data_IF_095704566761
#
_entry.id   IF_095704566761
#
_cell.length_a   1.000
_cell.length_b   1.000
_cell.length_c   1.000
_cell.angle_alpha   90.00
_cell.angle_beta   90.00
_cell.angle_gamma   90.00
#
_symmetry.space_group_name_H-M   'P 1'
#
loop_
_entity.id
_entity.type
_entity.pdbx_description
1 polymer ?
#
# COMPACT_ATOMS: atom_id res chain seq x y z
N UNK A 1 -31.79 12.61 -30.86
CA UNK A 1 -32.61 12.52 -29.28
C UNK A 1 -31.77 13.36 -28.23
N UNK A 2 -32.63 14.17 -27.31
CA UNK A 2 -32.13 15.05 -26.86
C UNK A 2 -31.92 14.13 -25.47
N UNK A 3 -30.57 14.25 -24.58
CA UNK A 3 -29.75 13.52 -23.81
C UNK A 3 -31.51 12.94 -22.65
N UNK A 4 -32.37 14.49 -22.49
CA UNK A 4 -33.31 13.95 -21.33
C UNK A 4 -34.09 12.56 -21.84
N UNK A 5 -34.57 12.89 -22.91
CA UNK A 5 -35.10 12.23 -23.72
C UNK A 5 -35.05 10.70 -24.18
N UNK A 6 -33.94 10.63 -23.79
CA UNK A 6 -32.90 9.27 -24.01
C UNK A 6 -33.02 8.53 -22.59
N UNK A 7 -32.75 9.24 -21.59
CA UNK A 7 -33.19 8.85 -20.04
C UNK A 7 -34.12 8.51 -19.48
N UNK A 8 -35.22 9.23 -19.70
CA UNK A 8 -36.88 9.20 -19.62
C UNK A 8 -36.79 7.47 -19.99
N UNK A 9 -36.39 7.20 -21.07
CA UNK A 9 -36.58 6.03 -22.22
C UNK A 9 -36.09 4.62 -21.94
N UNK A 10 -34.82 5.20 -21.20
CA UNK A 10 -33.88 4.32 -20.90
C UNK A 10 -33.46 3.75 -19.89
N UNK A 11 -33.65 4.78 -18.88
CA UNK A 11 -33.17 5.01 -17.45
C UNK A 11 -31.76 4.96 -17.78
N UNK A 12 -30.81 4.78 -18.60
CA UNK A 12 -29.66 5.22 -18.45
C UNK A 12 -29.08 6.54 -19.25
N UNK A 13 -28.44 6.78 -18.21
CA UNK A 13 -27.18 8.40 -18.30
C UNK A 13 -26.21 8.01 -19.45
N UNK A 14 -26.18 8.72 -20.83
CA UNK A 14 -24.59 8.84 -21.16
C UNK A 14 -23.57 8.30 -20.46
N UNK A 15 -22.77 7.53 -21.01
CA UNK A 15 -21.42 6.75 -20.65
C UNK A 15 -20.53 8.04 -20.38
N UNK A 16 -20.01 8.14 -19.10
CA UNK A 16 -19.25 9.55 -19.19
C UNK A 16 -17.76 9.39 -19.67
N UNK A 17 -17.73 10.38 -20.42
CA UNK A 17 -16.48 10.46 -20.90
C UNK A 17 -14.91 9.90 -20.17
N UNK A 18 -14.86 11.02 -18.80
CA UNK A 18 -14.00 11.06 -17.68
C UNK A 18 -13.64 9.59 -17.81
N UNK A 19 -12.13 9.40 -17.23
CA UNK A 19 -11.79 8.22 -16.77
C UNK A 19 -12.62 7.81 -15.31
N UNK A 20 -12.71 6.77 -14.47
CA UNK A 20 -13.65 6.16 -13.87
C UNK A 20 -12.54 6.28 -12.66
N UNK A 21 -11.26 5.96 -12.89
CA UNK A 21 -9.85 5.37 -12.02
C UNK A 21 -9.25 7.04 -11.44
N UNK A 22 -9.45 7.10 -10.34
CA UNK A 22 -8.50 8.58 -9.61
C UNK A 22 -7.24 7.63 -9.61
N UNK A 23 -5.98 8.37 -10.11
CA UNK A 23 -4.75 8.35 -9.84
C UNK A 23 -4.51 8.04 -8.24
N UNK A 24 -3.84 6.87 -8.07
CA UNK A 24 -3.54 6.75 -6.75
C UNK A 24 -2.59 8.35 -6.06
N UNK A 25 -3.09 8.30 -5.14
CA UNK A 25 -2.42 9.54 -3.72
C UNK A 25 -0.69 9.29 -4.35
N UNK A 26 0.28 10.22 -4.87
CA UNK A 26 2.05 10.33 -4.77
C UNK A 26 1.90 9.74 -3.05
N UNK A 27 3.05 9.30 -3.11
CA UNK A 27 3.62 9.20 -1.84
C UNK A 27 4.12 11.00 -1.29
N UNK A 28 3.97 10.95 -0.15
CA UNK A 28 4.72 12.10 0.67
C UNK A 28 6.01 12.08 0.61
N UNK A 29 6.70 13.37 0.64
CA UNK A 29 8.13 13.69 0.27
C UNK A 29 8.69 12.90 1.52
N UNK A 30 8.35 12.98 2.66
CA UNK A 30 9.01 12.26 3.80
C UNK A 30 9.36 10.57 3.71
N UNK A 31 8.23 9.93 2.94
CA UNK A 31 8.29 8.58 2.59
C UNK A 31 9.48 8.60 1.96
N UNK A 32 9.63 9.31 1.29
CA UNK A 32 10.53 9.18 -0.44
C UNK A 32 11.87 9.19 0.57
N UNK A 33 12.08 10.27 1.27
CA UNK A 33 13.34 10.23 1.77
C UNK A 33 13.27 9.03 3.08
N UNK A 34 12.72 8.89 3.68
CA UNK A 34 12.96 7.78 4.90
C UNK A 34 12.87 6.48 3.73
N UNK A 35 12.79 6.16 2.56
CA UNK A 35 12.57 4.84 1.97
C UNK A 35 14.30 5.26 1.32
N UNK A 36 14.89 5.99 0.86
CA UNK A 36 16.41 6.53 0.51
C UNK A 36 17.06 6.14 1.86
N UNK A 37 17.08 6.82 2.63
CA UNK A 37 17.68 6.84 3.87
C UNK A 37 17.72 5.25 4.73
N UNK A 38 16.82 4.54 4.56
CA UNK A 38 16.73 3.26 4.80
C UNK A 38 17.06 2.04 3.59
N UNK A 39 17.54 2.42 2.69
CA UNK A 39 17.90 1.56 1.89
C UNK A 39 19.53 1.59 1.40
N UNK A 40 19.72 3.11 2.05
CA UNK A 40 21.37 3.06 1.75
C UNK A 40 22.09 2.41 3.04
N UNK A 41 21.43 2.50 4.28
CA UNK A 41 21.35 1.81 5.97
C UNK A 41 21.91 0.66 5.49
N UNK A 42 20.84 -0.04 4.44
CA UNK A 42 20.87 -1.59 4.27
C UNK A 42 22.09 -1.93 2.95
N UNK A 43 22.45 -1.16 2.29
CA UNK A 43 23.34 -1.23 1.41
C UNK A 43 24.70 -0.93 2.27
N UNK A 44 24.93 -0.44 2.85
CA UNK A 44 26.01 -0.09 3.92
C UNK A 44 26.22 -1.49 4.98
N UNK A 45 24.74 -1.90 5.38
CA UNK A 45 25.42 -2.97 5.95
C UNK A 45 25.50 -4.17 5.29
N UNK A 46 25.45 -4.39 4.04
CA UNK A 46 25.34 -5.46 3.14
C UNK A 46 24.16 -6.43 3.66
N UNK A 47 22.83 -5.90 3.80
CA UNK A 47 21.95 -6.88 4.32
C UNK A 47 21.12 -7.21 2.78
N UNK A 48 20.76 -8.33 2.41
CA UNK A 48 19.74 -8.66 1.34
C UNK A 48 18.19 -8.13 1.63
N UNK A 49 17.87 -7.49 0.45
CA UNK A 49 16.23 -7.28 1.33
C UNK A 49 15.82 -7.33 -0.45
N UNK A 50 14.06 -7.24 0.09
CA UNK A 50 13.23 -7.57 -1.07
C UNK A 50 12.58 -6.20 -0.87
N UNK A 51 11.89 -5.01 -1.67
CA UNK A 51 10.99 -3.95 -1.62
C UNK A 51 9.81 -4.55 -2.07
N UNK A 52 9.02 -4.19 -1.53
CA UNK A 52 7.06 -4.33 -1.62
C UNK A 52 6.68 -5.56 -1.46
N UNK A 53 7.16 -6.16 -0.67
CA UNK A 53 7.16 -7.82 0.00
C UNK A 53 5.48 -8.35 0.22
N UNK A 54 5.06 -9.56 -0.63
CA UNK A 54 3.78 -9.50 -0.32
C UNK A 54 4.08 -11.55 0.35
N UNK A 55 3.88 -11.71 1.49
CA UNK A 55 3.96 -12.78 2.13
C UNK A 55 2.77 -13.78 2.11
N UNK A 56 1.59 -13.23 1.65
CA UNK A 56 0.25 -13.90 0.96
C UNK A 56 -0.26 -13.27 0.01
N UNK A 57 -0.40 -13.78 -0.95
CA UNK A 57 -1.02 -13.62 -2.05
C UNK A 57 -2.96 -13.33 -2.41
N UNK A 58 -3.18 -13.94 -1.40
CA UNK A 58 -4.75 -13.78 -1.20
C UNK A 58 -4.83 -12.60 -0.56
N UNK A 59 -4.75 -12.41 0.60
CA UNK A 59 -4.58 -10.87 1.00
C UNK A 59 -3.71 -9.56 0.85
N UNK A 60 -4.42 -8.14 -0.18
CA UNK A 60 -4.03 -7.44 -0.60
C UNK A 60 -2.79 -6.45 0.80
N UNK A 61 -2.03 -7.45 1.47
CA UNK A 61 -0.95 -7.03 2.81
C UNK A 61 0.17 -7.20 2.03
N UNK A 62 0.82 -5.86 2.19
CA UNK A 62 2.38 -5.36 1.98
C UNK A 62 3.05 -5.24 2.93
N UNK A 63 4.44 -5.24 2.84
CA UNK A 63 5.24 -4.45 3.57
C UNK A 63 6.12 -3.83 2.70
N UNK A 64 6.60 -2.66 3.44
CA UNK A 64 7.82 -2.11 2.22
C UNK A 64 9.24 -2.51 1.95
N UNK A 65 9.69 -3.27 2.94
CA UNK A 65 10.79 -4.32 3.12
C UNK A 65 10.86 -5.45 3.63
N UNK A 66 11.20 -6.51 3.02
CA UNK A 66 11.43 -7.58 3.85
C UNK A 66 13.47 -7.80 3.78
N UNK A 67 13.61 -8.24 5.14
CA UNK A 67 15.05 -8.82 5.30
C UNK A 67 14.87 -9.86 5.55
N UNK A 68 15.87 -10.69 4.41
CA UNK A 68 15.84 -12.02 3.86
C UNK A 68 16.45 -12.59 5.43
N UNK A 69 17.41 -12.66 4.97
CA UNK A 69 18.60 -13.37 6.34
C UNK A 69 17.99 -13.35 7.69
N UNK A 70 16.88 -11.80 7.89
CA UNK A 70 16.47 -12.10 9.53
C UNK A 70 15.22 -12.30 10.03
N UNK A 71 14.33 -12.73 8.43
CA UNK A 71 12.84 -12.68 8.83
C UNK A 71 12.04 -11.96 9.62
N UNK A 72 13.31 -10.59 9.00
CA UNK A 72 12.22 -8.97 9.16
C UNK A 72 11.31 -8.49 8.66
N UNK A 73 9.90 -8.02 8.86
CA UNK A 73 8.89 -7.22 7.98
C UNK A 73 9.07 -5.80 8.41
N UNK A 74 9.77 -4.69 7.15
CA UNK A 74 9.56 -3.29 8.00
C UNK A 74 8.75 -2.82 7.09
N UNK A 75 8.00 -1.63 8.04
CA UNK A 75 6.94 -1.00 7.54
C UNK A 75 7.37 0.73 7.79
N UNK A 76 7.28 1.68 6.83
CA UNK A 76 7.60 3.16 7.02
C UNK A 76 6.23 3.51 7.12
N UNK A 77 5.50 4.34 8.33
CA UNK A 77 4.70 5.01 8.56
C UNK A 77 3.94 6.17 7.39
N UNK A 78 3.33 6.11 7.07
CA UNK A 78 2.89 7.07 5.90
C UNK A 78 3.05 6.72 5.05
N UNK A 79 3.57 5.95 4.17
CA UNK A 79 3.36 5.45 2.63
C UNK A 79 2.11 5.63 1.79
N UNK A 80 2.22 5.31 0.83
CA UNK A 80 0.87 5.80 -0.14
C UNK A 80 0.04 4.41 0.55
N UNK A 81 0.72 3.34 0.44
CA UNK A 81 -0.11 1.94 1.03
C UNK A 81 0.01 1.48 2.16
N UNK A 82 0.51 1.92 3.14
CA UNK A 82 -0.12 1.74 4.94
C UNK A 82 -0.21 2.92 5.24
N UNK A 83 -1.33 2.87 5.66
CA UNK A 83 -1.87 3.95 6.83
C UNK A 83 -2.25 5.48 5.98
N UNK A 84 -1.65 5.70 5.56
CA UNK A 84 -1.89 7.59 4.53
C UNK A 84 -3.23 7.32 4.06
N UNK A 85 -3.53 5.65 3.79
CA UNK A 85 -4.41 6.39 2.96
C UNK A 85 -5.88 6.05 3.60
N UNK A 86 -6.73 6.96 3.57
CA UNK A 86 -8.16 7.13 3.80
C UNK A 86 -8.91 6.07 3.12
N UNK A 87 -10.23 5.76 3.90
CA UNK A 87 -11.40 5.39 2.95
C UNK A 87 -11.22 3.72 3.16
N UNK A 88 -12.50 2.99 2.56
CA UNK A 88 -12.56 1.87 2.62
C UNK A 88 -11.35 0.90 2.30
N UNK A 89 -10.29 1.47 1.06
CA UNK A 89 -9.56 0.54 1.00
C UNK A 89 -8.95 0.42 2.29
N UNK A 90 -8.11 1.44 3.25
CA UNK A 90 -7.26 1.41 4.01
C UNK A 90 -7.76 0.14 5.14
N UNK A 91 -9.11 0.08 5.97
CA UNK A 91 -9.20 -1.06 7.02
C UNK A 91 -9.12 -2.47 6.24
N UNK A 92 -8.86 -2.32 4.98
CA UNK A 92 -8.64 -3.94 3.91
C UNK A 92 -7.38 -4.00 4.14
N UNK A 93 -6.14 -3.13 3.91
CA UNK A 93 -4.70 -3.06 3.99
C UNK A 93 -4.60 -3.38 5.76
N UNK A 94 -5.29 -2.70 6.66
CA UNK A 94 -4.80 -2.62 7.69
C UNK A 94 -5.54 -3.36 8.99
N UNK A 95 -5.96 -4.71 8.65
CA UNK A 95 -6.26 -5.78 9.49
C UNK A 95 -5.33 -5.94 9.64
N UNK A 96 -6.15 -6.04 11.31
CA UNK A 96 -5.12 -6.35 12.62
C UNK A 96 -4.17 -8.00 12.68
N UNK A 97 -5.43 -8.65 11.88
CA UNK A 97 -4.81 -10.24 11.25
C UNK A 97 -3.66 -10.19 10.46
N UNK A 98 -2.63 -9.14 9.83
CA UNK A 98 -1.48 -9.16 9.78
C UNK A 98 -0.39 -9.00 10.06
N UNK A 99 -0.84 -8.70 11.73
CA UNK A 99 0.42 -8.77 12.11
C UNK A 99 0.49 -10.28 12.88
N UNK A 100 -0.61 -10.80 13.91
CA UNK A 100 -0.71 -11.48 13.75
C UNK A 100 -0.54 -13.28 12.92
N UNK A 101 -0.85 -13.19 11.48
CA UNK A 101 0.00 -13.78 10.81
C UNK A 101 1.27 -13.76 10.05
N UNK A 102 1.75 -12.43 10.04
CA UNK A 102 3.06 -12.32 9.69
C UNK A 102 4.50 -13.08 11.20
N UNK A 103 3.64 -12.99 12.48
CA UNK A 103 4.13 -13.23 13.56
C UNK A 103 3.97 -15.06 13.86
N UNK A 104 2.59 -15.58 13.16
CA UNK A 104 2.42 -17.41 12.83
C UNK A 104 3.39 -17.61 12.11
N UNK A 105 3.95 -16.90 10.95
CA UNK A 105 4.94 -17.25 10.00
C UNK A 105 6.58 -17.27 10.37
N UNK A 106 6.89 -16.69 11.45
CA UNK A 106 8.20 -16.78 12.15
C UNK A 106 9.03 -15.19 11.53
N UNK A 107 8.01 -14.23 11.06
CA UNK A 107 8.44 -12.83 10.87
C UNK A 107 8.70 -11.99 12.08
N UNK A 108 9.48 -11.34 11.84
CA UNK A 108 9.19 -9.99 13.15
C UNK A 108 9.04 -8.68 12.42
N UNK A 109 7.74 -8.22 12.54
CA UNK A 109 7.40 -6.67 12.15
C UNK A 109 7.71 -5.68 13.21
N UNK A 110 8.47 -4.67 12.19
CA UNK A 110 9.07 -3.73 12.47
C UNK A 110 8.19 -2.36 11.87
N UNK A 111 7.63 -1.08 12.55
CA UNK A 111 7.08 -0.28 11.80
C UNK A 111 8.40 1.03 12.59
N UNK A 112 8.80 1.55 11.34
CA UNK A 112 9.27 2.97 11.35
C UNK A 112 8.32 4.46 10.95
N UNK A 113 8.03 4.79 12.59
CA UNK A 113 7.29 6.12 11.84
C UNK A 113 8.49 7.12 11.71
N UNK A 114 7.93 7.94 10.39
CA UNK A 114 8.51 8.75 9.46
C UNK A 114 8.12 10.23 10.65
N UNK A 115 9.43 10.95 11.18
CA UNK A 115 8.71 12.10 12.20
C UNK A 115 8.72 13.11 10.76
#
# INVERSE_FOLDING_TARGET
MDSTEYFWLTWKKEPKTKPKSRQLPKATQKYLEAEEEFTEALDNLEIKYEKKFQFKSTKHWRFDFHLIEHRILVEIAGGPWSGGRKGKLATKAWSMDRYDVAESMGYTVVRLEAA
#
